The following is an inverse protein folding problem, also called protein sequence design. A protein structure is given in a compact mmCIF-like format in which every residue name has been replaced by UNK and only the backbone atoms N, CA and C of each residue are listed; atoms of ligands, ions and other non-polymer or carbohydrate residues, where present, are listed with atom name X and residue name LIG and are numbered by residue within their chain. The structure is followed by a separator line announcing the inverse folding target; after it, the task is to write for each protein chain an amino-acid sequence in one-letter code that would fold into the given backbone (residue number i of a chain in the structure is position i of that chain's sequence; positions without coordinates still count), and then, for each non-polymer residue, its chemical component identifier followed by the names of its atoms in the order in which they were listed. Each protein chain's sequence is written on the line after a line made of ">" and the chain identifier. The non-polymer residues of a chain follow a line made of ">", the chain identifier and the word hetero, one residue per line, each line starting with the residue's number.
data_IF_640902481140
#
_entry.id   IF_640902481140
#
_cell.length_a   1.000
_cell.length_b   1.000
_cell.length_c   1.000
_cell.angle_alpha   90.00
_cell.angle_beta   90.00
_cell.angle_gamma   90.00
#
_symmetry.space_group_name_H-M   'P 1'
#
loop_
_entity.id
_entity.type
_entity.pdbx_description
1 polymer ?
#
# COMPACT_ATOMS: atom_id res chain seq x y z
N UNK A 1 21.13 0.04 16.16
CA UNK A 1 20.20 -0.37 17.42
C UNK A 1 19.31 -1.30 17.03
N UNK A 2 18.94 -2.64 17.54
CA UNK A 2 17.92 -3.80 17.37
C UNK A 2 16.91 -3.00 17.96
N UNK A 3 15.45 -2.77 17.13
CA UNK A 3 14.45 -2.77 17.39
C UNK A 3 13.51 -4.02 18.51
N UNK A 4 13.07 -3.05 19.96
CA UNK A 4 12.23 -4.69 20.34
C UNK A 4 11.43 -5.57 20.17
N UNK A 5 10.51 -5.80 20.65
CA UNK A 5 9.27 -6.94 19.93
C UNK A 5 7.95 -5.78 19.89
N UNK A 6 8.20 -4.71 21.17
CA UNK A 6 7.56 -3.99 21.60
C UNK A 6 7.11 -2.40 20.42
N UNK A 7 8.19 -2.32 19.59
CA UNK A 7 8.72 -1.30 18.42
C UNK A 7 8.96 -1.95 17.26
N UNK A 8 8.66 -3.01 17.12
CA UNK A 8 8.05 -3.89 15.65
C UNK A 8 6.64 -3.83 15.67
N UNK A 9 6.29 -4.22 16.87
CA UNK A 9 4.53 -4.23 16.98
C UNK A 9 3.91 -2.57 16.47
N UNK A 10 4.99 -1.46 16.91
CA UNK A 10 4.35 -0.24 16.69
C UNK A 10 4.57 -0.30 15.28
N UNK A 11 5.69 0.12 15.14
CA UNK A 11 5.74 -0.07 13.27
C UNK A 11 4.33 -0.50 12.15
N UNK A 12 4.48 -1.85 12.80
CA UNK A 12 3.05 -2.52 11.90
C UNK A 12 1.92 -1.44 12.28
N UNK A 13 1.89 -1.50 13.73
CA UNK A 13 0.17 -0.71 13.48
C UNK A 13 0.48 0.89 13.38
N UNK A 14 1.18 1.49 12.65
CA UNK A 14 1.53 2.45 12.34
C UNK A 14 1.70 2.11 10.72
N UNK A 15 1.73 1.00 10.09
CA UNK A 15 1.35 1.10 8.83
C UNK A 15 0.00 0.48 8.42
N UNK A 16 -0.51 0.15 9.78
CA UNK A 16 -2.41 0.06 9.32
C UNK A 16 -2.94 1.48 8.99
N UNK A 17 -2.75 2.21 10.41
CA UNK A 17 -3.30 3.87 10.13
C UNK A 17 -2.91 4.66 8.61
N UNK A 18 -1.71 4.14 8.55
CA UNK A 18 -0.92 4.57 6.69
C UNK A 18 -2.38 4.25 5.78
N UNK A 19 -2.09 2.88 5.89
CA UNK A 19 -2.84 2.03 5.13
C UNK A 19 -4.66 2.45 5.04
N UNK A 20 -4.92 2.51 6.48
CA UNK A 20 -6.30 3.11 6.55
C UNK A 20 -6.45 4.70 5.51
N UNK A 21 -5.20 5.39 6.12
CA UNK A 21 -5.16 6.57 5.04
C UNK A 21 -5.29 6.68 4.07
N UNK A 22 -4.39 5.89 2.94
CA UNK A 22 -4.76 5.37 1.72
C UNK A 22 -5.98 5.11 1.36
N UNK A 23 -6.48 4.01 1.93
CA UNK A 23 -7.90 3.64 1.84
C UNK A 23 -8.96 5.03 1.55
N UNK A 24 -8.83 6.15 2.44
CA UNK A 24 -9.67 7.51 2.43
C UNK A 24 -9.00 7.88 0.95
N UNK A 25 -7.89 7.71 1.18
CA UNK A 25 -7.28 8.97 -0.70
C UNK A 25 -8.01 8.29 -1.35
N UNK A 26 -7.70 7.27 -1.78
CA UNK A 26 -8.52 6.30 -3.00
C UNK A 26 -9.85 6.74 -3.15
N UNK A 27 -10.70 6.45 -2.07
CA UNK A 27 -11.96 7.33 -1.91
C UNK A 27 -11.97 8.16 -2.57
N UNK A 28 -11.54 9.09 -2.42
CA UNK A 28 -11.51 10.88 -2.18
C UNK A 28 -11.15 11.22 -4.06
N UNK A 29 -10.16 9.98 -4.83
CA UNK A 29 -9.41 10.49 -5.67
C UNK A 29 -8.78 11.27 -5.60
N UNK A 30 -7.55 11.29 -4.33
CA UNK A 30 -6.82 12.37 -4.32
C UNK A 30 -5.56 11.43 -3.86
N UNK A 31 -4.81 11.33 -5.21
CA UNK A 31 -3.90 10.48 -5.87
C UNK A 31 -2.76 11.61 -5.43
N UNK A 32 -2.27 12.25 -4.82
CA UNK A 32 -1.42 12.98 -4.48
C UNK A 32 -0.86 12.73 -2.82
N UNK A 33 -2.00 12.52 -2.63
CA UNK A 33 -1.73 11.83 -1.20
C UNK A 33 -1.80 10.74 -0.87
N UNK A 34 -2.19 9.98 -1.62
CA UNK A 34 -1.97 8.24 -1.77
C UNK A 34 -0.24 8.26 -2.36
N UNK A 35 0.58 8.81 -3.18
CA UNK A 35 1.66 8.31 -3.03
C UNK A 35 2.67 9.05 -2.26
N UNK A 36 2.53 10.04 -1.77
CA UNK A 36 2.81 10.76 -0.03
C UNK A 36 2.52 9.40 1.01
N UNK A 37 1.33 8.91 1.04
CA UNK A 37 1.03 7.81 2.24
C UNK A 37 2.16 6.40 1.88
N UNK A 38 2.01 6.25 0.71
CA UNK A 38 3.16 4.82 -0.14
C UNK A 38 4.75 5.45 0.02
N UNK A 39 4.83 6.32 -0.03
CA UNK A 39 6.15 6.20 0.73
C UNK A 39 6.29 6.29 2.28
N UNK A 40 5.54 6.83 2.46
CA UNK A 40 5.54 7.35 4.37
C UNK A 40 5.64 4.76 4.49
N UNK A 41 4.84 4.67 4.02
CA UNK A 41 4.93 3.16 3.85
C UNK A 41 5.77 2.44 4.01
N UNK A 42 6.62 2.93 2.28
CA UNK A 42 7.88 2.38 2.30
C UNK A 42 8.99 2.01 3.38
N UNK A 43 9.03 3.60 3.63
CA UNK A 43 9.70 3.93 4.95
C UNK A 43 9.53 3.56 6.15
N UNK A 44 8.08 2.84 6.51
CA UNK A 44 8.22 1.62 7.80
C UNK A 44 8.63 0.13 7.22
N UNK A 45 8.67 -0.06 5.86
CA UNK A 45 9.18 -1.10 5.44
C UNK A 45 10.50 -1.42 5.78
N UNK A 46 10.91 -0.45 5.49
CA UNK A 46 12.69 -0.21 5.35
C UNK A 46 13.23 -0.78 6.85
N UNK A 47 12.55 0.15 7.33
CA UNK A 47 12.87 -0.04 8.82
C UNK A 47 12.63 -1.24 9.48
N UNK A 48 11.63 -1.64 9.04
CA UNK A 48 11.46 -3.33 9.26
C UNK A 48 12.46 -4.45 8.91
N UNK A 49 13.05 -4.10 7.68
CA UNK A 49 14.31 -4.80 7.13
C UNK A 49 15.44 -4.79 7.40
N UNK A 50 15.61 -3.16 7.87
CA UNK A 50 17.09 -3.19 8.57
C UNK A 50 17.03 -3.80 10.33
N UNK A 51 15.62 -4.29 10.19
CA UNK A 51 15.83 -4.66 12.20
C UNK A 51 15.10 -5.91 11.88
N UNK A 52 15.38 -6.78 10.67
CA UNK A 52 15.16 -8.34 10.53
C UNK A 52 15.82 -9.50 11.75
N UNK A 53 16.84 -8.75 12.32
CA UNK A 53 17.55 -9.68 13.55
C UNK A 53 16.82 -9.80 14.67
N UNK A 54 15.52 -9.12 14.57
CA UNK A 54 15.02 -8.53 15.86
C UNK A 54 14.20 -10.12 16.35
N UNK A 55 14.17 -10.07 17.98
CA UNK A 55 14.17 -11.51 18.05
C UNK A 55 12.42 -11.60 17.59
N UNK A 56 12.03 -13.15 17.44
CA UNK A 56 11.08 -14.09 17.53
C UNK A 56 9.55 -12.88 18.13
N UNK A 57 8.23 -12.62 17.86
CA UNK A 57 7.37 -12.14 18.68
C UNK A 57 6.67 -13.06 19.09
N UNK A 58 6.20 -13.21 20.50
CA UNK A 58 5.69 -14.35 20.91
C UNK A 58 4.21 -13.79 21.62
N UNK A 59 3.28 -14.72 22.05
CA UNK A 59 2.33 -13.93 22.83
C UNK A 59 1.23 -13.02 22.09
N UNK A 60 1.01 -11.64 23.18
CA UNK A 60 0.38 -11.00 22.67
C UNK A 60 0.93 -9.70 21.64
N UNK A 61 2.26 -9.46 21.38
CA UNK A 61 3.18 -9.26 20.23
C UNK A 61 2.97 -9.81 18.97
N UNK A 62 2.55 -10.90 19.13
CA UNK A 62 2.83 -11.83 17.77
C UNK A 62 0.78 -11.70 17.44
N UNK A 63 0.49 -11.90 18.03
CA UNK A 63 -0.95 -11.37 17.90
C UNK A 63 -1.33 -9.80 17.19
N UNK A 64 -0.93 -9.17 17.70
CA UNK A 64 -0.84 -7.49 17.42
C UNK A 64 -0.55 -7.43 15.96
N UNK A 65 1.01 -8.24 15.51
CA UNK A 65 1.46 -8.34 14.42
C UNK A 65 0.34 -8.72 13.31
N UNK A 66 -0.57 -10.11 13.44
CA UNK A 66 -1.15 -10.68 12.71
C UNK A 66 -2.21 -10.01 12.44
N UNK A 67 -2.80 -9.33 13.75
CA UNK A 67 -3.92 -8.51 13.54
C UNK A 67 -3.64 -7.16 12.35
N UNK A 68 -2.15 -6.59 12.37
CA UNK A 68 -2.15 -5.17 11.98
C UNK A 68 -2.27 -5.75 10.61
N UNK A 69 -1.67 -7.27 10.42
CA UNK A 69 -1.52 -7.55 9.08
C UNK A 69 -2.28 -8.23 8.38
N UNK A 70 -3.29 -8.06 8.88
CA UNK A 70 -4.45 -8.77 8.33
C UNK A 70 -5.45 -7.18 7.84
N UNK A 71 -5.44 -6.58 9.12
CA UNK A 71 -6.16 -5.17 8.37
C UNK A 71 -5.63 -4.23 7.22
N UNK A 72 -4.33 -4.47 7.22
CA UNK A 72 -3.70 -3.94 5.62
C UNK A 72 -3.94 -4.32 4.79
N UNK A 73 -3.90 -5.99 4.67
CA UNK A 73 -4.53 -6.86 3.76
C UNK A 73 -5.85 -6.35 3.31
N UNK A 74 -6.84 -6.15 4.25
CA UNK A 74 -7.68 -6.26 4.32
C UNK A 74 -7.95 -4.32 3.06
N UNK A 75 -7.48 -3.22 4.17
CA UNK A 75 -7.47 -2.16 3.22
C UNK A 75 -6.69 -2.14 1.85
N UNK A 76 -5.48 -2.98 1.38
CA UNK A 76 -5.61 -3.28 0.24
C UNK A 76 -6.43 -3.78 -0.82
N UNK A 77 -7.24 -4.58 -0.22
CA UNK A 77 -8.49 -5.58 -1.32
C UNK A 77 -9.14 -4.18 -0.87
N UNK A 78 -9.24 -3.21 -0.53
CA UNK A 78 -10.60 -2.52 -0.66
C UNK A 78 -10.20 -1.32 -1.67
N UNK A 79 -9.11 -0.75 -1.36
CA UNK A 79 -7.65 -0.16 -2.48
C UNK A 79 -8.37 -0.86 -3.82
N UNK A 80 -7.29 -2.19 -4.29
CA UNK A 80 -7.91 -2.55 -5.74
C UNK A 80 -9.04 -2.50 -6.21
N UNK A 81 -9.94 -2.83 -4.83
CA UNK A 81 -11.43 -3.00 -5.83
C UNK A 81 -12.22 -1.22 -6.14
N UNK A 82 -11.40 -0.09 -5.66
CA UNK A 82 -11.86 1.18 -6.21
C UNK A 82 -10.54 1.68 -7.12
N UNK A 83 -9.64 0.68 -7.43
CA UNK A 83 -8.62 0.98 -8.70
C UNK A 83 -8.81 0.34 -9.75
N UNK A 84 -9.66 -0.78 -9.79
CA UNK A 84 -10.18 -1.55 -10.92
C UNK A 84 -10.93 -1.11 -11.45
N UNK A 85 -12.15 -0.45 -11.25
CA UNK A 85 -13.29 0.03 -12.03
C UNK A 85 -12.70 0.95 -13.18
N UNK A 86 -11.80 2.30 -12.69
CA UNK A 86 -10.80 2.92 -12.87
C UNK A 86 -9.80 2.63 -13.99
N UNK A 87 -8.91 1.62 -13.61
CA UNK A 87 -8.32 0.81 -14.45
C UNK A 87 -8.98 0.46 -16.05
N UNK A 88 -10.31 -0.58 -15.87
CA UNK A 88 -11.03 -0.45 -16.79
C UNK A 88 -11.79 0.59 -17.67
N UNK A 89 -11.96 1.69 -16.91
CA UNK A 89 -12.59 2.76 -18.14
C UNK A 89 -10.91 3.66 -18.65
N UNK A 90 -9.87 3.46 -18.08
CA UNK A 90 -8.49 3.47 -18.59
C UNK A 90 -8.57 3.09 -20.02
N UNK A 91 -8.67 1.22 -19.71
CA UNK A 91 -8.04 0.54 -20.85
C UNK A 91 -9.33 0.54 -22.30
N UNK A 92 -10.52 0.92 -21.42
CA UNK A 92 -11.37 1.31 -22.47
C UNK A 92 -11.27 2.33 -23.56
N UNK A 93 -10.60 3.51 -23.00
CA UNK A 93 -10.18 4.90 -23.94
C UNK A 93 -9.18 4.74 -24.53
N UNK A 94 -8.18 4.04 -23.96
CA UNK A 94 -7.15 3.13 -24.79
C UNK A 94 -7.54 2.83 -26.03
N UNK A 95 -7.87 1.89 -25.94
CA UNK A 95 -8.76 0.68 -26.73
C UNK A 95 -9.40 1.68 -28.00
N UNK A 96 -10.34 2.71 -27.72
CA UNK A 96 -9.96 3.63 -28.78
C UNK A 96 -8.99 3.74 -30.04
N UNK A 97 -9.72 3.13 -31.08
CA UNK A 97 -8.51 3.50 -32.20
C UNK A 97 -7.60 4.51 -32.86
N UNK A 98 -8.09 5.23 -32.39
CA UNK A 98 -7.05 6.60 -33.12
C UNK A 98 -5.92 6.77 -31.24
N UNK A 99 -6.73 6.88 -30.46
CA UNK A 99 -6.60 6.78 -28.62
C UNK A 99 -5.04 5.75 -28.72
N UNK A 100 -5.23 5.08 -29.13
CA UNK A 100 -4.68 3.23 -29.07
C UNK A 100 -3.33 3.63 -29.93
N UNK A 101 -3.35 3.94 -30.96
CA UNK A 101 -2.57 4.55 -32.08
C UNK A 101 -1.51 5.47 -31.61
N UNK A 102 -1.86 6.45 -31.12
CA UNK A 102 -1.27 7.63 -30.76
C UNK A 102 -0.04 7.27 -29.71
N UNK A 103 -0.88 6.31 -28.36
CA UNK A 103 -0.60 6.19 -27.25
C UNK A 103 0.52 4.89 -27.13
N UNK A 104 0.55 4.30 -28.57
CA UNK A 104 1.74 2.85 -28.83
C UNK A 104 2.81 3.90 -29.96
N UNK A 105 2.54 4.67 -30.24
CA UNK A 105 3.62 5.89 -31.03
C UNK A 105 4.21 6.40 -29.82
N UNK A 106 3.55 7.02 -29.24
CA UNK A 106 4.19 7.51 -28.10
C UNK A 106 5.10 6.91 -27.38
N UNK A 107 4.92 5.74 -26.84
CA UNK A 107 5.70 4.69 -26.06
C UNK A 107 6.58 3.31 -26.92
N UNK A 108 6.66 3.53 -27.99
CA UNK A 108 7.36 3.16 -29.31
C UNK A 108 6.88 1.57 -29.24
N UNK A 109 5.56 1.46 -29.07
CA UNK A 109 5.13 -0.03 -29.09
C UNK A 109 4.24 -0.56 -30.26
#
# INVERSE_FOLDING_TARGET
>A
MKMTGQEVVSVYETMVGITDQMLDAATANDWDRMVELEQACADCVRRLKENEDAQPLAGQERLRKVNAIRRMLDADRQIRDLTTPWMARLSALISNTTTERRVARAYGV
#
